data_IF_947559443292
#
_entry.id   IF_947559443292
#
_cell.length_a   1.000
_cell.length_b   1.000
_cell.length_c   1.000
_cell.angle_alpha   90.00
_cell.angle_beta   90.00
_cell.angle_gamma   90.00
#
_symmetry.space_group_name_H-M   'P 1'
#
loop_
_entity.id
_entity.type
_entity.pdbx_description
1 polymer ?
#
# COMPACT_ATOMS: atom_id res chain seq x y z
N UNK A 1 33.29 5.69 -5.41
CA UNK A 1 32.58 5.36 -6.38
C UNK A 1 31.48 4.85 -5.76
N UNK A 2 29.90 5.21 -6.46
CA UNK A 2 28.61 4.80 -5.72
C UNK A 2 27.84 3.82 -6.78
N UNK A 3 27.55 2.56 -6.47
CA UNK A 3 27.23 1.95 -7.58
C UNK A 3 25.27 2.19 -6.81
N UNK A 4 24.35 1.82 -7.89
CA UNK A 4 23.13 1.60 -7.51
C UNK A 4 22.78 0.18 -7.79
N UNK A 5 21.84 -0.09 -7.00
CA UNK A 5 21.42 -1.63 -7.16
C UNK A 5 19.65 -1.78 -7.32
N UNK A 6 19.35 -2.16 -8.36
CA UNK A 6 17.73 -2.25 -8.60
C UNK A 6 17.26 -3.56 -8.25
N UNK A 7 16.10 -3.65 -7.70
CA UNK A 7 15.56 -4.76 -7.42
C UNK A 7 14.40 -5.05 -8.62
N UNK A 8 14.85 -6.23 -9.11
CA UNK A 8 14.62 -6.66 -10.76
C UNK A 8 13.37 -7.65 -10.63
N UNK A 9 12.73 -8.05 -9.27
CA UNK A 9 11.64 -9.28 -9.03
C UNK A 9 10.79 -8.54 -10.23
N UNK A 10 9.41 -9.49 -10.06
CA UNK A 10 7.93 -8.57 -10.62
C UNK A 10 7.67 -8.15 -9.93
N UNK A 11 6.38 -6.36 -10.84
CA UNK A 11 6.12 -6.03 -9.66
C UNK A 11 6.90 -4.72 -9.40
N UNK A 12 8.22 -4.99 -9.26
CA UNK A 12 9.22 -4.08 -8.94
C UNK A 12 9.55 -3.00 -10.18
N UNK A 13 10.54 -1.80 -9.80
CA UNK A 13 11.24 -1.16 -11.18
C UNK A 13 10.60 -0.67 -11.82
N UNK A 14 8.94 -0.74 -11.96
CA UNK A 14 8.59 -0.10 -13.58
C UNK A 14 8.67 -0.12 -14.66
N UNK A 15 9.32 1.38 -14.25
CA UNK A 15 10.03 2.33 -15.47
C UNK A 15 11.36 1.32 -16.43
N UNK A 16 11.79 0.82 -15.52
CA UNK A 16 12.81 0.00 -16.00
C UNK A 16 12.71 -1.00 -17.19
N UNK A 17 11.74 -1.73 -16.25
CA UNK A 17 10.71 -2.71 -16.81
C UNK A 17 10.35 -2.82 -18.34
N UNK A 18 9.31 -1.14 -18.28
CA UNK A 18 8.96 -0.38 -19.21
C UNK A 18 9.78 -0.11 -20.72
N UNK A 19 11.40 -0.04 -19.63
CA UNK A 19 12.31 0.19 -20.99
C UNK A 19 12.99 -1.07 -21.51
N UNK A 20 12.88 -1.85 -20.83
CA UNK A 20 13.75 -3.43 -21.44
C UNK A 20 12.73 -4.71 -20.91
N UNK A 21 11.71 -5.11 -22.16
CA UNK A 21 11.11 -6.20 -22.58
C UNK A 21 11.19 -7.59 -22.27
N UNK A 22 12.74 -7.88 -22.40
CA UNK A 22 13.88 -8.86 -22.14
C UNK A 22 13.40 -9.37 -20.56
N UNK A 23 13.62 -8.54 -19.95
CA UNK A 23 14.01 -8.12 -18.39
C UNK A 23 12.69 -8.23 -17.57
N UNK A 24 11.73 -7.05 -18.36
CA UNK A 24 10.19 -7.49 -18.14
C UNK A 24 9.60 -9.18 -18.03
N UNK A 25 10.09 -9.65 -19.31
CA UNK A 25 9.31 -11.32 -19.63
C UNK A 25 9.98 -11.75 -18.54
N UNK A 26 11.91 -12.24 -17.94
CA UNK A 26 11.86 -12.36 -17.44
C UNK A 26 12.00 -12.74 -16.05
N UNK A 27 11.29 -11.50 -15.32
CA UNK A 27 10.82 -10.86 -14.08
C UNK A 27 9.67 -12.09 -13.98
N UNK A 28 8.55 -11.76 -15.32
CA UNK A 28 7.67 -12.59 -14.70
C UNK A 28 7.84 -14.17 -15.34
N UNK A 29 8.98 -14.74 -15.67
CA UNK A 29 9.33 -15.98 -15.97
C UNK A 29 9.43 -17.04 -14.48
N UNK A 30 10.50 -15.93 -13.19
CA UNK A 30 10.83 -15.67 -12.51
C UNK A 30 9.43 -15.65 -11.27
N UNK A 31 8.60 -14.83 -11.42
CA UNK A 31 7.18 -14.86 -10.28
C UNK A 31 6.49 -15.97 -10.72
N UNK A 32 6.60 -16.53 -12.20
CA UNK A 32 5.23 -17.84 -12.23
C UNK A 32 5.99 -18.79 -11.33
N UNK A 33 7.43 -19.08 -11.63
CA UNK A 33 7.59 -20.34 -10.70
C UNK A 33 7.71 -20.16 -9.13
N UNK A 34 8.33 -18.95 -8.78
CA UNK A 34 7.64 -18.73 -7.25
C UNK A 34 6.84 -18.74 -7.02
N UNK A 35 5.38 -18.74 -7.67
CA UNK A 35 3.93 -18.87 -7.34
C UNK A 35 3.76 -20.00 -7.34
N UNK A 36 4.16 -20.85 -8.52
CA UNK A 36 3.71 -22.43 -8.01
C UNK A 36 4.29 -23.02 -6.95
N UNK A 37 5.89 -22.26 -6.53
CA UNK A 37 6.88 -23.51 -5.67
C UNK A 37 5.68 -23.14 -3.91
N UNK A 38 5.40 -21.67 -3.91
CA UNK A 38 5.01 -20.78 -2.95
C UNK A 38 3.37 -22.03 -2.59
N UNK A 39 2.51 -21.97 -4.03
CA UNK A 39 1.74 -23.65 -3.85
C UNK A 39 1.65 -24.78 -3.41
N UNK A 40 3.24 -25.21 -3.47
CA UNK A 40 3.77 -26.42 -2.90
C UNK A 40 4.23 -27.36 -3.83
N UNK A 41 4.37 -26.83 -4.80
CA UNK A 41 4.70 -27.84 -6.48
C UNK A 41 6.58 -27.63 -6.38
N UNK A 42 6.94 -28.92 -6.39
CA UNK A 42 8.73 -28.62 -5.84
C UNK A 42 9.23 -27.90 -7.17
N UNK A 43 10.57 -27.55 -7.50
CA UNK A 43 10.76 -26.38 -7.65
C UNK A 43 10.86 -27.30 -9.66
N UNK A 44 11.09 -28.38 -9.85
CA UNK A 44 11.65 -28.60 -11.15
C UNK A 44 10.18 -28.57 -12.02
N UNK A 45 9.27 -29.48 -11.57
CA UNK A 45 8.21 -29.05 -12.34
C UNK A 45 7.37 -27.41 -11.95
N UNK A 46 7.42 -26.90 -11.32
CA UNK A 46 7.21 -25.59 -11.06
C UNK A 46 7.82 -24.65 -12.37
N UNK A 47 9.51 -25.21 -12.63
CA UNK A 47 9.99 -24.34 -13.41
C UNK A 47 9.15 -25.16 -15.02
N UNK A 48 9.64 -26.32 -14.88
CA UNK A 48 8.70 -27.63 -16.35
C UNK A 48 7.36 -26.53 -16.69
N UNK A 49 6.54 -26.29 -15.95
CA UNK A 49 5.12 -25.89 -16.19
C UNK A 49 5.51 -24.34 -16.55
N UNK A 50 6.42 -23.34 -15.83
CA UNK A 50 6.27 -21.79 -15.88
C UNK A 50 6.65 -21.76 -17.49
N UNK A 51 7.84 -22.29 -17.47
CA UNK A 51 8.21 -22.38 -19.16
C UNK A 51 7.26 -22.51 -20.42
N UNK A 52 7.05 -23.63 -20.20
CA UNK A 52 5.43 -24.10 -20.69
C UNK A 52 4.51 -23.00 -21.14
N UNK A 53 3.96 -22.47 -20.04
CA UNK A 53 3.35 -21.28 -19.63
C UNK A 53 3.39 -20.13 -20.81
N UNK A 54 5.39 -19.74 -20.36
CA UNK A 54 5.71 -18.57 -21.02
C UNK A 54 5.89 -18.15 -22.60
N UNK A 55 5.94 -19.45 -22.68
CA UNK A 55 5.90 -19.71 -24.40
C UNK A 55 5.11 -19.74 -24.76
N UNK A 56 3.85 -20.02 -24.25
CA UNK A 56 2.00 -20.16 -24.95
C UNK A 56 1.86 -18.64 -24.73
N UNK A 57 2.36 -18.22 -23.72
CA UNK A 57 2.05 -16.74 -23.56
C UNK A 57 2.87 -15.55 -24.14
N UNK A 58 4.20 -16.22 -25.63
CA UNK A 58 4.99 -14.94 -25.59
C UNK A 58 5.96 -14.17 -24.83
N UNK A 59 6.05 -15.15 -23.91
CA UNK A 59 7.39 -14.02 -23.14
C UNK A 59 8.15 -15.07 -23.28
N UNK A 60 9.52 -14.29 -23.49
CA UNK A 60 11.27 -14.83 -23.66
C UNK A 60 10.79 -16.05 -24.39
N UNK A 61 9.54 -16.09 -25.56
CA UNK A 61 9.01 -17.61 -26.59
C UNK A 61 10.39 -18.06 -27.53
N UNK A 62 11.07 -17.61 -28.16
CA UNK A 62 12.11 -17.83 -29.07
C UNK A 62 13.28 -18.28 -27.82
N UNK A 63 13.61 -17.53 -26.92
CA UNK A 63 14.55 -18.00 -26.26
C UNK A 63 14.24 -19.53 -25.39
N UNK A 64 12.93 -19.53 -24.75
CA UNK A 64 12.73 -20.63 -24.19
C UNK A 64 12.34 -21.64 -24.60
N UNK A 65 11.76 -21.68 -25.87
CA UNK A 65 11.35 -23.15 -26.71
C UNK A 65 13.40 -23.33 -27.41
N UNK A 66 13.86 -22.79 -27.27
CA UNK A 66 15.72 -23.48 -27.49
C UNK A 66 16.41 -23.82 -26.69
N UNK A 67 16.14 -22.95 -25.20
CA UNK A 67 17.21 -23.25 -24.35
C UNK A 67 16.27 -23.83 -23.22
N UNK A 68 15.11 -24.86 -23.10
CA UNK A 68 14.16 -24.74 -22.55
C UNK A 68 14.81 -26.15 -20.86
N UNK A 69 15.55 -27.00 -21.38
CA UNK A 69 16.21 -28.02 -20.91
C UNK A 69 17.80 -27.23 -20.01
N UNK A 70 18.10 -25.95 -20.78
CA UNK A 70 19.59 -25.38 -19.62
C UNK A 70 19.09 -24.35 -19.14
N UNK A 71 17.43 -24.04 -19.13
CA UNK A 71 17.24 -23.24 -18.57
C UNK A 71 16.72 -23.67 -16.74
N UNK A 72 15.88 -24.89 -17.13
CA UNK A 72 15.40 -25.25 -16.03
C UNK A 72 16.43 -26.09 -15.27
N UNK A 73 17.60 -26.95 -16.13
CA UNK A 73 19.22 -27.39 -15.12
C UNK A 73 19.60 -25.73 -14.81
N UNK A 74 20.18 -24.88 -15.16
CA UNK A 74 20.70 -23.81 -13.94
C UNK A 74 19.68 -23.78 -13.06
N UNK A 75 18.40 -22.90 -13.56
CA UNK A 75 17.54 -23.05 -11.91
C UNK A 75 17.69 -24.17 -10.90
N UNK A 76 17.76 -25.49 -11.24
CA UNK A 76 17.62 -26.32 -10.06
C UNK A 76 19.34 -26.36 -9.59
N UNK A 77 20.47 -26.08 -10.62
CA UNK A 77 21.35 -25.99 -9.90
C UNK A 77 22.12 -24.67 -9.14
N UNK A 78 22.14 -23.34 -9.69
CA UNK A 78 22.22 -22.76 -9.11
C UNK A 78 21.68 -21.64 -8.23
N UNK A 79 20.07 -21.81 -8.57
CA UNK A 79 18.85 -20.79 -8.06
C UNK A 79 18.31 -21.41 -6.79
N UNK A 80 18.32 -20.50 -5.45
CA UNK A 80 17.94 -21.00 -4.04
C UNK A 80 16.26 -20.46 -4.28
N UNK A 81 15.27 -20.73 -5.08
CA UNK A 81 14.06 -20.25 -4.75
C UNK A 81 13.42 -20.18 -3.35
N UNK A 82 13.71 -21.04 -2.06
CA UNK A 82 13.61 -21.02 -0.82
C UNK A 82 13.71 -19.21 -0.63
N UNK A 83 15.25 -19.12 -0.95
CA UNK A 83 15.82 -17.65 -0.69
C UNK A 83 15.01 -17.09 -1.08
N UNK A 84 15.04 -17.11 -2.28
CA UNK A 84 14.29 -15.98 -3.39
C UNK A 84 12.52 -15.69 -2.77
N UNK A 85 12.13 -16.77 -2.73
CA UNK A 85 10.54 -16.74 -1.80
C UNK A 85 11.05 -16.19 -0.25
N UNK A 86 11.30 -16.12 0.43
CA UNK A 86 11.61 -15.43 1.57
C UNK A 86 12.36 -14.34 1.56
N UNK A 87 13.34 -13.56 0.56
CA UNK A 87 13.20 -12.40 0.43
C UNK A 87 11.75 -11.42 -0.40
N UNK A 88 11.19 -12.40 -0.89
CA UNK A 88 9.93 -11.41 -1.50
C UNK A 88 8.90 -11.44 -0.44
N UNK A 89 8.85 -12.13 0.49
CA UNK A 89 7.66 -11.96 1.74
C UNK A 89 8.27 -10.79 2.22
N UNK A 90 9.99 -10.89 2.56
CA UNK A 90 10.53 -9.56 3.59
C UNK A 90 10.25 -8.22 3.02
N UNK A 91 10.49 -8.39 1.83
CA UNK A 91 10.08 -6.74 1.28
C UNK A 91 8.61 -6.41 0.84
N UNK A 92 7.73 -7.44 0.51
CA UNK A 92 6.36 -7.51 0.80
C UNK A 92 5.88 -6.75 2.16
N UNK A 93 6.28 -7.21 3.23
CA UNK A 93 5.89 -6.69 4.26
C UNK A 93 6.73 -5.61 4.80
N UNK A 94 7.99 -5.81 4.47
CA UNK A 94 8.11 -3.70 4.45
C UNK A 94 7.39 -2.97 4.09
N UNK A 95 7.33 -3.12 2.94
CA UNK A 95 6.18 -2.51 2.26
C UNK A 95 4.85 -2.11 2.56
N UNK A 96 4.35 -3.17 2.72
CA UNK A 96 2.92 -3.35 3.38
C UNK A 96 2.86 -2.34 5.24
N UNK A 97 4.30 -2.54 5.48
CA UNK A 97 4.36 -2.03 6.86
C UNK A 97 4.80 -0.43 6.87
N UNK A 98 5.31 0.07 6.10
CA UNK A 98 5.61 1.63 5.75
C UNK A 98 4.50 2.10 5.30
N UNK A 99 3.50 1.11 4.56
CA UNK A 99 2.19 1.81 3.77
C UNK A 99 1.41 2.10 5.41
N UNK A 100 1.07 0.86 5.74
CA UNK A 100 -0.04 0.86 6.80
C UNK A 100 0.36 1.84 8.18
N UNK A 101 2.04 2.10 8.30
CA UNK A 101 2.43 3.51 9.25
C UNK A 101 1.61 4.97 8.59
N UNK A 102 2.24 4.99 7.05
CA UNK A 102 2.19 5.80 6.68
C UNK A 102 0.29 6.18 6.68
N UNK A 103 -0.17 5.34 6.42
CA UNK A 103 -1.96 5.43 6.42
C UNK A 103 -2.10 5.89 7.83
N UNK A 104 -1.79 5.15 9.29
CA UNK A 104 -1.97 5.56 10.67
C UNK A 104 -1.71 6.73 10.81
N UNK A 105 -0.47 7.13 10.58
CA UNK A 105 -0.43 8.58 10.53
C UNK A 105 -0.81 9.65 10.00
N UNK A 106 -1.42 9.58 9.06
CA UNK A 106 -2.12 10.14 8.24
C UNK A 106 -3.02 10.74 8.64
N UNK A 107 -4.23 9.05 9.17
CA UNK A 107 -5.32 8.95 9.64
C UNK A 107 -5.67 9.75 10.88
N UNK A 108 -4.28 9.28 12.05
CA UNK A 108 -4.44 10.27 13.36
C UNK A 108 -4.06 11.35 13.36
N UNK A 109 -3.27 11.89 12.53
CA UNK A 109 -3.00 13.50 12.27
C UNK A 109 -4.18 13.97 11.98
N UNK A 110 -5.02 14.01 10.75
CA UNK A 110 -6.50 14.13 10.69
C UNK A 110 -7.35 14.34 11.80
N UNK A 111 -7.63 12.93 12.19
CA UNK A 111 -8.02 12.74 13.68
C UNK A 111 -7.93 14.31 14.60
N UNK A 112 -6.45 14.40 15.06
CA UNK A 112 -6.06 15.23 15.92
C UNK A 112 -6.60 16.37 15.70
N UNK A 113 -6.26 17.24 14.15
CA UNK A 113 -6.87 18.02 13.84
C UNK A 113 -8.00 18.40 14.07
N UNK A 114 -8.99 17.38 13.56
CA UNK A 114 -10.47 17.59 14.12
C UNK A 114 -10.70 17.46 15.15
N UNK A 115 -10.55 17.00 16.06
CA UNK A 115 -10.38 17.40 17.87
C UNK A 115 -9.77 18.28 18.26
N UNK A 116 -9.13 19.51 17.71
CA UNK A 116 -8.08 20.66 17.88
C UNK A 116 -9.61 21.35 17.28
N UNK A 117 -9.63 21.51 15.97
CA UNK A 117 -10.98 22.48 15.68
C UNK A 117 -12.30 22.11 16.41
N UNK A 118 -12.56 20.64 17.11
CA UNK A 118 -13.74 21.20 17.46
C UNK A 118 -13.94 21.36 18.85
N UNK A 119 -12.76 21.17 19.33
CA UNK A 119 -12.10 21.95 21.32
C UNK A 119 -12.63 23.17 21.11
N UNK A 120 -11.64 24.03 20.18
CA UNK A 120 -11.43 25.42 19.51
C UNK A 120 -13.35 25.99 19.54
N UNK A 121 -14.23 25.62 18.62
CA UNK A 121 -15.63 25.61 18.53
C UNK A 121 -16.06 25.91 19.92
N UNK A 122 -15.91 24.32 20.42
CA UNK A 122 -16.83 24.63 21.80
C UNK A 122 -16.17 25.56 22.71
N UNK A 123 -14.93 26.16 23.28
CA UNK A 123 -14.80 26.73 23.76
C UNK A 123 -15.47 28.71 22.84
N UNK A 124 -15.19 28.48 21.79
CA UNK A 124 -15.90 30.06 21.75
C UNK A 124 -17.28 29.67 21.61
N UNK A 125 -18.16 28.40 21.76
CA UNK A 125 -19.98 28.29 22.24
C UNK A 125 -19.90 29.08 23.57
N UNK A 126 -18.94 28.37 24.41
CA UNK A 126 -18.48 28.35 26.05
C UNK A 126 -18.71 30.11 26.18
N UNK A 127 -18.15 30.73 25.24
CA UNK A 127 -17.77 32.26 25.51
C UNK A 127 -18.93 33.25 24.46
N UNK A 128 -19.91 33.02 24.38
CA UNK A 128 -21.12 33.11 23.47
C UNK A 128 -20.88 33.67 22.39
N UNK A 129 -19.75 33.26 21.71
CA UNK A 129 -19.40 33.71 20.38
C UNK A 129 -20.50 33.16 19.34
N UNK A 130 -21.04 34.24 18.54
CA UNK A 130 -21.79 33.62 17.45
C UNK A 130 -21.26 32.52 16.65
N UNK A 131 -22.16 31.69 16.04
CA UNK A 131 -21.26 31.26 14.67
C UNK A 131 -20.75 31.36 13.39
N UNK A 132 -21.71 32.60 13.18
CA UNK A 132 -21.06 33.45 12.01
C UNK A 132 -19.68 34.04 12.19
N UNK A 133 -19.61 34.54 13.46
CA UNK A 133 -17.97 34.51 13.63
C UNK A 133 -17.16 33.83 13.68
N UNK A 134 -17.31 32.75 14.34
CA UNK A 134 -16.53 31.50 14.70
C UNK A 134 -16.16 31.03 12.90
N UNK A 135 -17.08 30.62 12.33
CA UNK A 135 -17.00 30.49 10.86
C UNK A 135 -16.31 31.74 10.28
N UNK A 136 -15.80 32.73 10.40
CA UNK A 136 -15.26 33.84 9.67
C UNK A 136 -14.00 33.93 10.34
N UNK A 137 -13.13 33.39 11.50
CA UNK A 137 -12.35 33.21 12.46
C UNK A 137 -11.34 32.29 12.26
N UNK A 138 -12.54 31.13 11.64
CA UNK A 138 -11.67 29.73 11.21
C UNK A 138 -11.50 29.74 10.37
N UNK A 139 -11.94 30.41 9.00
CA UNK A 139 -12.18 30.32 7.60
C UNK A 139 -12.87 28.81 7.19
N UNK A 140 -13.74 28.60 7.45
CA UNK A 140 -14.69 27.15 7.65
C UNK A 140 -16.01 27.54 7.39
N UNK A 141 -16.90 26.78 6.60
CA UNK A 141 -18.27 26.61 6.48
C UNK A 141 -19.04 26.57 7.39
N UNK A 142 -20.04 27.09 7.69
CA UNK A 142 -20.73 27.55 8.90
C UNK A 142 -21.92 25.85 9.07
N UNK A 143 -22.09 25.16 8.10
CA UNK A 143 -22.75 24.04 8.70
C UNK A 143 -22.14 23.07 9.64
N UNK A 144 -20.69 22.97 9.49
CA UNK A 144 -20.26 21.75 10.59
C UNK A 144 -20.24 22.80 11.95
N UNK A 145 -19.87 24.17 11.83
CA UNK A 145 -19.94 24.98 12.92
C UNK A 145 -21.72 25.15 13.85
N UNK A 146 -22.59 24.92 12.99
CA UNK A 146 -23.98 24.93 13.23
C UNK A 146 -24.14 23.77 14.03
N UNK A 147 -23.99 22.32 13.32
CA UNK A 147 -23.99 21.31 14.13
C UNK A 147 -23.57 21.09 14.98
N UNK A 148 -21.88 21.61 15.52
CA UNK A 148 -21.61 21.69 16.86
C UNK A 148 -22.18 22.55 17.61
N UNK A 149 -22.91 23.62 17.49
CA UNK A 149 -23.30 24.44 18.08
C UNK A 149 -24.82 23.97 18.80
N UNK A 150 -25.37 23.34 17.53
CA UNK A 150 -26.53 22.58 18.15
C UNK A 150 -26.36 21.05 18.80
N UNK A 151 -25.14 20.95 19.08
CA UNK A 151 -25.07 19.60 20.13
C UNK A 151 -24.65 20.14 21.06
N UNK A 152 -23.90 21.73 21.07
CA UNK A 152 -23.40 21.90 22.72
C UNK A 152 -24.72 22.57 23.39
N UNK A 153 -25.88 23.12 22.31
CA UNK A 153 -27.02 23.30 23.05
C UNK A 153 -27.77 22.30 23.52
N UNK A 154 -28.13 21.10 22.65
CA UNK A 154 -28.61 20.34 22.78
C UNK A 154 -28.06 19.01 24.32
N UNK A 155 -26.74 19.67 24.19
CA UNK A 155 -26.14 18.71 25.62
C UNK A 155 -25.27 19.43 25.93
N UNK A 156 -25.15 20.38 27.50
CA UNK A 156 -24.63 21.22 27.64
C UNK A 156 -23.73 20.92 28.70
N UNK A 157 -23.66 19.31 28.94
CA UNK A 157 -22.77 18.59 29.60
C UNK A 157 -21.73 18.05 29.03
N UNK A 158 -21.91 17.61 27.92
CA UNK A 158 -21.22 16.93 26.89
C UNK A 158 -19.42 17.32 27.04
N UNK A 159 -18.64 16.76 27.41
CA UNK A 159 -17.19 16.27 26.62
C UNK A 159 -16.29 17.08 25.32
N UNK A 160 -15.67 17.17 25.14
CA UNK A 160 -15.25 17.21 23.54
C UNK A 160 -15.14 15.98 23.15
N UNK A 161 -14.98 14.81 24.01
CA UNK A 161 -15.18 13.44 23.26
C UNK A 161 -16.23 13.20 23.05
N UNK A 162 -17.22 13.39 23.69
CA UNK A 162 -19.10 13.00 23.47
C UNK A 162 -19.73 13.39 22.12
N UNK A 163 -19.11 15.08 22.06
CA UNK A 163 -19.49 15.59 20.55
C UNK A 163 -18.69 15.19 19.68
N UNK A 164 -17.21 14.45 19.85
CA UNK A 164 -16.69 13.97 18.61
C UNK A 164 -17.09 12.78 18.22
N UNK A 165 -17.56 12.11 19.27
CA UNK A 165 -18.02 10.56 18.71
C UNK A 165 -19.18 10.85 18.14
N UNK A 166 -20.17 11.63 18.85
CA UNK A 166 -21.86 11.96 18.28
C UNK A 166 -21.55 12.28 16.81
N UNK A 167 -20.40 13.36 16.39
CA UNK A 167 -20.15 13.42 15.13
C UNK A 167 -19.31 12.51 13.82
N UNK A 168 -18.61 11.52 14.78
CA UNK A 168 -18.41 10.60 13.85
C UNK A 168 -19.20 8.86 13.68
N UNK A 169 -20.59 9.09 14.17
CA UNK A 169 -21.50 8.04 13.99
C UNK A 169 -22.47 8.48 12.90
N UNK A 170 -22.49 10.02 12.35
CA UNK A 170 -23.75 10.63 11.27
C UNK A 170 -22.96 10.88 10.20
#
# INVERSE_FOLDING_TARGET
CTARVYNINYGHNQELMARCRTLEEYSILIGRISSKVRNGIPLEPAADAAVQECIRDGILQDFLTKHRSEVVGMLLEEFDMDEYIKMERRDSYADGHEDGLAMGLAEGLAEGKRLEQLHIIHNMFQENIPAQSCAKLLNKDTAFIDKVYSLCQAHPDWSDEDLYNSLKEN
#
